data_IF_897419315045
#
_entry.id   IF_897419315045
#
_cell.length_a   1.000
_cell.length_b   1.000
_cell.length_c   1.000
_cell.angle_alpha   90.00
_cell.angle_beta   90.00
_cell.angle_gamma   90.00
#
_symmetry.space_group_name_H-M   'P 1'
#
loop_
_entity.id
_entity.type
_entity.pdbx_description
1 polymer ?
#
# COMPACT_ATOMS: atom_id res chain seq x y z
N UNK A 1 -19.96 -18.67 2.25
CA UNK A 1 -18.74 -18.56 1.45
C UNK A 1 -18.67 -18.30 0.72
N UNK A 2 -17.94 -19.67 -0.56
CA UNK A 2 -17.71 -19.97 -1.47
C UNK A 2 -18.88 -20.14 -2.58
N UNK A 3 -20.21 -20.23 -1.80
CA UNK A 3 -21.43 -19.62 -3.13
C UNK A 3 -21.65 -18.16 -3.13
N UNK A 4 -21.50 -17.46 -2.00
CA UNK A 4 -21.75 -15.94 -2.15
C UNK A 4 -20.25 -15.23 -2.86
N UNK A 5 -19.35 -15.95 -3.26
CA UNK A 5 -18.81 -15.28 -4.25
C UNK A 5 -18.56 -15.60 -5.70
N UNK A 6 -19.62 -16.33 -5.81
CA UNK A 6 -20.16 -16.44 -7.42
C UNK A 6 -21.12 -15.78 -7.57
N UNK A 7 -21.69 -15.02 -6.93
CA UNK A 7 -22.68 -14.14 -7.34
C UNK A 7 -22.48 -12.61 -6.81
N UNK A 8 -21.30 -12.40 -6.21
CA UNK A 8 -20.60 -10.80 -5.89
C UNK A 8 -20.70 -10.52 -7.42
N UNK A 9 -21.10 -9.55 -7.95
CA UNK A 9 -20.44 -8.14 -8.69
C UNK A 9 -20.08 -7.23 -8.03
N UNK A 10 -19.48 -6.34 -8.90
CA UNK A 10 -18.66 -4.95 -8.85
C UNK A 10 -19.96 -4.10 -7.86
N UNK A 11 -20.85 -4.21 -8.37
CA UNK A 11 -22.13 -3.42 -7.91
C UNK A 11 -22.65 -3.88 -6.27
N UNK A 12 -22.53 -4.75 -6.11
CA UNK A 12 -22.51 -4.91 -5.09
C UNK A 12 -21.79 -4.66 -3.60
N UNK A 13 -19.63 -4.51 -4.08
CA UNK A 13 -19.21 -3.95 -2.83
C UNK A 13 -18.32 -2.84 -3.47
N UNK A 14 -18.73 -1.48 -4.68
CA UNK A 14 -18.62 -0.40 -4.33
C UNK A 14 -19.86 0.54 -3.68
N UNK A 15 -20.16 0.09 -2.66
CA UNK A 15 -21.63 1.05 -2.13
C UNK A 15 -21.32 2.39 -1.35
N UNK A 16 -19.72 2.23 -1.02
CA UNK A 16 -19.14 3.63 -0.18
C UNK A 16 -18.12 3.90 -1.43
N UNK A 17 -17.46 3.02 -2.15
CA UNK A 17 -16.31 3.56 -3.12
C UNK A 17 -15.21 3.69 -2.03
N UNK A 18 -13.86 3.64 -2.71
CA UNK A 18 -12.80 3.48 -1.94
C UNK A 18 -12.59 5.42 -1.69
N UNK A 19 -11.77 5.82 -1.07
CA UNK A 19 -11.51 7.30 -1.14
C UNK A 19 -9.93 7.65 -0.24
N UNK A 20 -9.98 8.84 -0.58
CA UNK A 20 -8.22 9.41 -0.63
C UNK A 20 -7.70 9.37 0.82
N UNK A 21 -8.88 9.90 1.73
CA UNK A 21 -8.54 10.08 3.35
C UNK A 21 -8.21 8.20 3.53
N UNK A 22 -8.50 7.37 3.12
CA UNK A 22 -8.25 5.85 3.54
C UNK A 22 -7.07 5.30 3.53
N UNK A 23 -6.22 6.18 2.43
CA UNK A 23 -4.64 5.92 2.76
C UNK A 23 -3.90 6.62 3.88
N UNK A 24 -4.81 7.12 4.79
CA UNK A 24 -4.14 7.29 5.42
C UNK A 24 -4.11 6.79 6.97
N UNK A 25 -5.45 5.42 6.59
CA UNK A 25 -5.70 4.36 7.54
C UNK A 25 -4.68 3.34 7.56
N UNK A 26 -4.08 3.16 6.27
CA UNK A 26 -3.39 2.03 5.92
C UNK A 26 -2.53 2.53 6.70
N UNK A 27 -1.46 3.41 6.55
CA UNK A 27 -0.12 3.82 7.32
C UNK A 27 -0.58 3.71 8.73
N UNK A 28 -1.50 3.97 9.09
CA UNK A 28 -1.80 4.20 10.85
C UNK A 28 -2.14 2.61 10.90
N UNK A 29 -2.70 2.11 10.14
CA UNK A 29 -2.92 0.60 10.44
C UNK A 29 -1.70 -0.46 10.83
N UNK A 30 -0.58 -0.11 9.34
CA UNK A 30 0.42 -0.72 9.34
C UNK A 30 1.50 -0.39 11.03
N UNK A 31 1.34 0.69 10.80
CA UNK A 31 2.17 1.65 11.86
C UNK A 31 1.82 0.83 13.45
N UNK A 32 0.65 0.98 14.04
CA UNK A 32 -0.08 0.54 14.84
C UNK A 32 0.85 -1.28 15.26
N UNK A 33 0.43 -1.71 14.09
CA UNK A 33 0.95 -3.35 13.96
C UNK A 33 2.38 -3.27 14.53
N UNK A 34 3.24 -2.44 13.78
CA UNK A 34 4.59 -2.53 13.85
C UNK A 34 5.01 -2.14 15.21
N UNK A 35 4.40 -1.15 15.80
CA UNK A 35 4.71 -0.70 17.29
C UNK A 35 4.10 -1.98 17.99
N UNK A 36 2.98 -2.24 18.05
CA UNK A 36 2.83 -3.58 18.98
C UNK A 36 4.20 -5.10 18.56
N UNK A 37 3.94 -5.06 17.53
CA UNK A 37 5.40 -6.08 17.38
C UNK A 37 6.69 -6.17 18.17
N UNK A 38 7.03 -4.61 18.58
CA UNK A 38 8.01 -3.97 18.56
C UNK A 38 8.19 -4.13 20.51
N UNK A 39 6.39 -3.94 20.98
CA UNK A 39 6.19 -3.90 22.24
C UNK A 39 6.56 -5.15 22.81
N UNK A 40 5.60 -6.46 21.73
CA UNK A 40 5.60 -7.84 22.15
C UNK A 40 6.92 -8.61 22.14
N UNK A 41 8.26 -8.18 21.45
CA UNK A 41 9.58 -8.52 21.60
C UNK A 41 10.81 -8.08 22.67
N UNK A 42 10.24 -6.88 23.07
CA UNK A 42 10.85 -6.23 24.63
C UNK A 42 10.38 -6.40 25.34
N UNK A 43 9.13 -7.06 25.57
CA UNK A 43 8.51 -7.94 26.59
C UNK A 43 8.85 -9.11 27.07
N UNK A 44 8.93 -9.48 25.72
CA UNK A 44 9.48 -11.12 25.77
C UNK A 44 10.85 -11.04 26.09
N UNK A 45 12.06 -10.35 25.87
CA UNK A 45 13.22 -10.03 26.04
C UNK A 45 13.57 -9.33 27.60
N UNK A 46 12.81 -8.54 27.97
CA UNK A 46 12.64 -8.00 29.61
C UNK A 46 12.34 -8.87 30.24
N UNK A 47 11.18 -9.46 30.10
CA UNK A 47 10.45 -10.83 30.84
C UNK A 47 11.09 -12.34 31.36
N UNK A 48 12.28 -12.34 30.51
CA UNK A 48 12.93 -13.85 30.59
C UNK A 48 13.87 -13.55 31.82
N UNK A 49 13.42 -14.51 32.60
CA UNK A 49 14.60 -14.65 34.12
C UNK A 49 15.79 -15.62 33.25
N UNK A 50 16.94 -15.56 33.72
CA UNK A 50 18.07 -15.83 32.87
C UNK A 50 19.00 -16.13 34.02
N UNK A 51 19.32 -16.99 34.18
CA UNK A 51 20.87 -17.32 34.68
C UNK A 51 21.51 -16.65 34.31
N UNK A 52 22.65 -15.61 35.35
CA UNK A 52 24.06 -15.63 35.10
C UNK A 52 25.15 -16.50 33.83
N UNK A 53 25.03 -17.38 34.17
CA UNK A 53 25.50 -18.49 33.24
C UNK A 53 25.06 -18.47 31.97
N UNK A 54 24.10 -18.12 31.35
CA UNK A 54 23.07 -18.03 30.30
C UNK A 54 23.12 -16.29 29.28
N UNK A 55 24.00 -15.21 30.62
CA UNK A 55 24.19 -14.31 29.99
C UNK A 55 24.05 -13.88 28.20
N UNK A 56 25.19 -14.28 27.88
CA UNK A 56 25.88 -14.35 26.82
C UNK A 56 24.84 -14.51 25.32
N UNK A 57 24.25 -15.65 25.69
CA UNK A 57 23.39 -16.24 24.73
C UNK A 57 21.91 -15.68 24.54
N UNK A 58 21.22 -15.25 26.00
CA UNK A 58 20.66 -14.66 26.09
C UNK A 58 20.74 -12.90 25.46
N UNK A 59 21.88 -12.86 25.34
CA UNK A 59 22.39 -11.31 24.22
C UNK A 59 22.12 -11.68 22.96
N UNK A 60 22.18 -12.97 22.90
CA UNK A 60 22.48 -13.17 21.21
C UNK A 60 21.08 -13.83 20.64
N UNK A 61 20.31 -14.38 21.78
CA UNK A 61 18.51 -14.77 21.68
C UNK A 61 17.92 -13.16 21.24
N UNK A 62 18.29 -12.12 21.98
CA UNK A 62 17.33 -10.64 22.06
C UNK A 62 17.72 -10.10 20.90
N UNK A 63 19.37 -10.19 20.05
CA UNK A 63 19.55 -9.81 18.85
C UNK A 63 19.17 -10.38 17.58
N UNK A 64 18.97 -11.88 17.89
CA UNK A 64 17.82 -12.60 16.96
C UNK A 64 16.61 -12.58 16.97
N UNK A 65 15.88 -12.17 17.75
CA UNK A 65 14.22 -11.83 18.18
C UNK A 65 13.94 -10.63 17.25
N UNK A 66 14.74 -9.46 17.48
CA UNK A 66 15.19 -7.85 16.97
C UNK A 66 15.18 -7.92 15.41
N UNK A 67 15.91 -8.98 15.34
CA UNK A 67 16.29 -8.75 13.88
C UNK A 67 14.92 -9.47 13.19
N UNK A 68 14.42 -10.63 13.62
CA UNK A 68 13.35 -11.03 12.90
C UNK A 68 12.12 -10.59 12.52
N UNK A 69 11.60 -9.54 13.85
CA UNK A 69 10.89 -8.70 14.24
C UNK A 69 10.73 -7.51 12.95
N UNK A 70 12.12 -6.93 12.84
CA UNK A 70 12.05 -5.98 11.62
C UNK A 70 12.26 -6.48 10.63
N UNK A 71 12.39 -7.77 9.86
CA UNK A 71 12.28 -8.74 8.51
C UNK A 71 10.49 -8.73 8.47
N UNK A 72 9.62 -9.35 9.74
CA UNK A 72 8.99 -9.14 9.64
C UNK A 72 7.62 -7.54 9.37
N UNK A 73 8.25 -6.78 10.26
CA UNK A 73 7.93 -5.70 9.61
C UNK A 73 8.26 -4.80 8.46
N UNK A 74 9.27 -5.01 7.54
CA UNK A 74 9.78 -4.94 6.44
C UNK A 74 8.54 -5.52 5.35
N UNK A 75 8.15 -6.82 5.56
CA UNK A 75 6.68 -7.24 5.44
C UNK A 75 5.08 -6.55 4.99
N UNK A 76 5.63 -5.88 6.07
CA UNK A 76 3.93 -5.08 6.36
C UNK A 76 4.12 -3.79 5.78
N UNK A 77 5.12 -3.45 5.82
CA UNK A 77 5.23 -2.20 4.95
C UNK A 77 5.34 -2.54 3.67
N UNK A 78 5.99 -3.65 3.14
CA UNK A 78 5.71 -3.86 1.63
C UNK A 78 4.12 -4.18 1.71
N UNK A 79 3.02 -4.92 2.33
CA UNK A 79 1.78 -5.14 2.18
C UNK A 79 1.29 -3.50 1.95
N UNK A 80 1.82 -2.72 2.95
CA UNK A 80 1.01 -1.53 2.61
C UNK A 80 1.16 -0.95 1.39
N UNK A 81 2.07 -0.78 0.38
CA UNK A 81 2.83 -0.61 -0.61
C UNK A 81 1.27 -1.39 -1.75
N UNK A 82 1.05 -2.55 -1.54
CA UNK A 82 0.07 -3.40 -2.28
C UNK A 82 -1.04 -2.96 -2.09
N UNK A 83 -1.62 -2.82 -0.76
CA UNK A 83 -3.09 -2.34 -0.48
C UNK A 83 -3.20 -0.73 -1.31
N UNK A 84 -2.59 0.04 -0.95
CA UNK A 84 -2.57 1.51 -1.31
C UNK A 84 -2.53 1.44 -3.25
N UNK A 85 -1.55 0.62 -3.41
CA UNK A 85 -1.92 0.60 -5.45
C UNK A 85 -3.27 0.19 -5.34
N UNK A 86 -4.09 -1.18 -4.80
CA UNK A 86 -4.75 -1.57 -5.47
C UNK A 86 -6.16 -0.53 -5.03
N UNK A 87 -6.12 0.57 -3.87
CA UNK A 87 -6.96 1.59 -3.44
C UNK A 87 -7.29 2.77 -4.58
N UNK A 88 -5.50 3.12 -4.84
CA UNK A 88 -5.53 4.13 -5.86
C UNK A 88 -6.28 3.47 -7.18
N UNK A 89 -6.05 2.53 -7.52
CA UNK A 89 -6.22 2.33 -8.70
C UNK A 89 -8.20 1.93 -8.80
N UNK A 90 -8.34 1.55 -7.69
CA UNK A 90 -10.04 0.99 -7.39
C UNK A 90 -10.35 3.02 -7.42
N UNK A 91 -10.15 3.78 -6.91
CA UNK A 91 -10.05 5.27 -7.13
C UNK A 91 -10.07 5.79 -7.80
N UNK A 92 -9.21 5.42 -9.10
CA UNK A 92 -9.62 6.01 -10.35
C UNK A 92 -10.44 5.32 -10.88
N UNK A 93 -11.23 4.34 -11.30
CA UNK A 93 -12.25 3.68 -11.91
C UNK A 93 -13.04 4.40 -11.13
N UNK A 94 -13.76 4.23 -9.91
CA UNK A 94 -14.99 4.63 -8.83
C UNK A 94 -15.20 5.88 -9.51
N UNK A 95 -14.26 6.87 -9.12
CA UNK A 95 -14.24 8.46 -9.43
C UNK A 95 -14.16 9.11 -10.43
N UNK A 96 -13.13 8.76 -11.45
CA UNK A 96 -12.87 9.34 -12.33
C UNK A 96 -13.36 9.18 -13.90
N UNK A 97 -13.02 7.23 -13.87
CA UNK A 97 -14.04 7.29 -15.34
C UNK A 97 -15.04 7.45 -15.40
N UNK A 98 -16.01 7.71 -16.32
CA UNK A 98 -17.42 8.16 -16.95
C UNK A 98 -18.26 7.27 -17.04
N UNK A 99 -17.70 6.13 -17.55
CA UNK A 99 -17.79 5.12 -18.25
C UNK A 99 -17.44 3.48 -17.76
N UNK A 100 -17.90 2.22 -17.23
CA UNK A 100 -17.61 1.41 -17.06
C UNK A 100 -16.91 0.94 -18.17
N UNK A 101 -15.72 0.67 -17.81
CA UNK A 101 -14.80 0.54 -19.17
C UNK A 101 -14.97 -0.98 -19.88
N UNK A 102 -15.00 -0.74 -21.32
CA UNK A 102 -15.61 -2.18 -22.15
C UNK A 102 -15.22 -3.13 -22.07
N UNK A 103 -13.54 -2.90 -21.27
CA UNK A 103 -12.78 -4.33 -20.92
C UNK A 103 -12.03 -3.67 -19.97
N UNK A 104 -11.83 -5.13 -18.94
CA UNK A 104 -10.89 -4.64 -17.63
C UNK A 104 -9.86 -3.89 -17.53
N UNK A 105 -9.44 -3.00 -17.22
CA UNK A 105 -8.27 -2.70 -16.78
C UNK A 105 -7.64 -2.70 -16.12
N UNK A 106 -6.30 -3.50 -16.76
CA UNK A 106 -5.05 -4.31 -15.77
C UNK A 106 -4.26 -3.89 -15.58
N UNK A 107 -3.99 -3.28 -14.02
CA UNK A 107 -3.00 -2.93 -13.68
C UNK A 107 -3.13 -1.24 -13.44
N UNK A 108 -2.01 -0.46 -13.10
CA UNK A 108 -2.03 0.85 -13.02
C UNK A 108 -1.89 1.89 -14.59
N UNK A 109 -0.75 1.29 -14.94
CA UNK A 109 -0.61 1.87 -16.50
C UNK A 109 -1.83 2.01 -17.76
N UNK A 110 -2.48 0.78 -17.24
CA UNK A 110 -3.71 0.63 -18.61
C UNK A 110 -4.96 2.27 -17.98
N UNK A 111 -4.65 2.12 -16.36
CA UNK A 111 -6.29 3.15 -15.62
C UNK A 111 -5.53 4.45 -16.15
N UNK A 112 -4.56 4.78 -16.16
CA UNK A 112 -3.40 5.92 -16.38
C UNK A 112 -4.06 6.17 -17.76
N UNK A 113 -3.96 5.47 -18.87
CA UNK A 113 -4.01 5.65 -20.12
C UNK A 113 -5.65 5.80 -20.64
N UNK A 114 -6.42 4.78 -19.56
CA UNK A 114 -8.02 5.79 -19.49
C UNK A 114 -7.93 7.03 -19.63
N UNK A 115 -7.34 7.25 -17.87
CA UNK A 115 -7.64 8.70 -17.41
C UNK A 115 -7.46 9.84 -18.54
N UNK A 116 -6.05 9.57 -18.84
CA UNK A 116 -6.05 10.56 -20.49
C UNK A 116 -6.98 10.76 -20.99
N UNK A 117 -7.49 9.18 -21.48
CA UNK A 117 -8.36 9.43 -22.82
C UNK A 117 -9.61 9.95 -22.66
N UNK A 118 -9.74 10.11 -20.70
CA UNK A 118 -11.39 11.08 -20.27
C UNK A 118 -10.77 12.41 -20.13
N UNK A 119 -9.44 12.96 -20.76
CA UNK A 119 -8.89 14.38 -20.98
C UNK A 119 -8.38 14.68 -19.14
N UNK A 120 -8.30 13.89 -18.58
CA UNK A 120 -7.25 13.93 -17.60
C UNK A 120 -5.69 14.34 -17.81
N UNK A 121 -5.33 15.04 -17.25
CA UNK A 121 -4.06 16.31 -17.51
C UNK A 121 -3.12 15.24 -15.77
N UNK A 122 -2.03 14.60 -16.70
CA UNK A 122 -1.25 14.30 -15.54
C UNK A 122 0.35 14.35 -15.63
N UNK A 123 1.04 15.42 -15.14
CA UNK A 123 2.36 15.57 -15.42
C UNK A 123 3.04 14.15 -16.08
N UNK A 124 4.13 14.15 -16.75
CA UNK A 124 4.73 13.20 -17.13
C UNK A 124 5.46 12.57 -15.74
N UNK A 125 6.41 13.55 -15.29
CA UNK A 125 6.96 13.21 -14.00
C UNK A 125 6.02 12.33 -12.88
N UNK A 126 5.00 13.00 -12.80
CA UNK A 126 3.73 11.86 -11.83
C UNK A 126 3.70 10.60 -12.34
N UNK A 127 3.62 11.00 -13.73
CA UNK A 127 3.28 9.72 -14.26
C UNK A 127 4.28 8.64 -14.59
N UNK A 128 5.54 8.80 -14.28
CA UNK A 128 6.66 8.08 -14.24
C UNK A 128 7.01 7.65 -12.72
N UNK A 129 6.48 8.41 -11.72
CA UNK A 129 6.62 8.30 -10.83
C UNK A 129 6.08 7.42 -9.65
N UNK A 130 4.95 7.02 -10.58
CA UNK A 130 3.66 6.58 -10.12
C UNK A 130 3.62 5.02 -10.58
N UNK A 131 4.36 5.03 -12.16
CA UNK A 131 4.49 3.64 -12.45
C UNK A 131 5.85 2.90 -12.04
N UNK A 132 7.16 4.00 -11.37
CA UNK A 132 8.14 3.22 -10.06
C UNK A 132 7.55 2.67 -9.49
N UNK A 133 6.53 3.17 -8.45
CA UNK A 133 6.33 2.58 -7.27
C UNK A 133 5.63 1.14 -7.74
N UNK A 134 4.70 1.32 -8.70
CA UNK A 134 4.08 0.30 -8.72
C UNK A 134 4.72 -1.39 -9.75
N UNK A 135 5.95 -0.64 -10.10
CA UNK A 135 6.65 -1.40 -10.19
C UNK A 135 7.78 -1.92 -9.28
N UNK A 136 8.10 -0.95 -8.46
CA UNK A 136 8.55 -1.47 -6.52
C UNK A 136 7.60 -2.61 -6.00
N UNK A 137 6.77 -2.30 -5.90
CA UNK A 137 5.46 -3.13 -5.50
C UNK A 137 5.66 -4.54 -6.42
N UNK A 138 5.64 -4.73 -7.23
CA UNK A 138 5.73 -5.63 -8.05
C UNK A 138 7.36 -6.47 -7.85
N UNK A 139 8.13 -5.83 -8.07
CA UNK A 139 9.42 -6.44 -7.21
C UNK A 139 9.47 -7.05 -6.35
N UNK A 140 8.77 -6.41 -4.89
CA UNK A 140 8.56 -7.24 -3.48
C UNK A 140 7.54 -8.50 -3.80
N UNK A 141 6.69 -8.34 -5.07
CA UNK A 141 5.76 -9.49 -5.02
C UNK A 141 6.64 -10.79 -5.80
N UNK A 142 7.73 -10.21 -6.22
CA UNK A 142 8.29 -11.46 -7.17
C UNK A 142 9.56 -11.58 -6.58
N UNK A 143 10.45 -11.27 -5.49
CA UNK A 143 11.70 -11.36 -4.58
C UNK A 143 11.25 -11.24 -3.52
N UNK A 144 11.28 -12.47 -2.90
CA UNK A 144 11.60 -13.05 -1.51
C UNK A 144 12.24 -12.45 -0.82
N UNK A 145 11.90 -12.02 0.42
CA UNK A 145 12.80 -11.46 1.16
C UNK A 145 14.33 -12.23 1.42
N UNK A 146 14.17 -13.93 1.98
CA UNK A 146 14.92 -14.63 2.00
C UNK A 146 15.75 -15.17 0.89
N UNK A 147 15.36 -14.47 -0.17
CA UNK A 147 16.74 -15.34 -1.10
C UNK A 147 17.42 -13.84 -1.62
N UNK A 148 16.26 -12.92 -2.35
CA UNK A 148 16.69 -11.95 -2.68
C UNK A 148 17.32 -10.38 -1.95
N UNK A 149 16.86 -10.86 -0.57
CA UNK A 149 16.80 -9.01 -0.31
C UNK A 149 16.22 -7.62 -0.76
N UNK A 150 14.92 -8.01 -1.37
CA UNK A 150 14.39 -6.56 -1.92
C UNK A 150 14.99 -5.40 -1.44
N UNK A 151 15.06 -4.00 -1.78
CA UNK A 151 14.68 -3.03 -1.07
C UNK A 151 14.06 -2.79 0.01
N UNK A 152 14.27 -2.95 0.90
CA UNK A 152 13.58 -2.20 2.44
C UNK A 152 12.86 -1.27 2.52
N UNK A 153 11.58 -1.39 2.90
CA UNK A 153 10.67 -0.69 2.50
C UNK A 153 10.25 -0.25 4.02
N UNK A 154 10.31 0.80 3.83
CA UNK A 154 9.75 1.83 5.60
C UNK A 154 8.58 2.80 5.52
N UNK A 155 8.04 3.24 6.69
CA UNK A 155 6.86 4.32 6.91
C UNK A 155 7.12 5.32 6.18
N UNK A 156 8.42 5.80 6.03
CA UNK A 156 8.70 7.26 5.41
C UNK A 156 8.51 7.14 3.50
N UNK A 157 9.19 5.54 3.53
CA UNK A 157 8.91 5.49 1.90
C UNK A 157 7.70 5.43 1.78
N UNK A 158 6.80 4.89 2.60
CA UNK A 158 4.68 4.78 2.25
C UNK A 158 4.53 5.75 2.37
N UNK A 159 4.54 7.02 3.35
CA UNK A 159 4.37 8.21 3.33
C UNK A 159 4.60 9.26 2.40
N UNK A 160 5.58 8.89 1.77
CA UNK A 160 6.05 9.77 0.52
C UNK A 160 5.14 9.39 -0.82
N UNK A 161 5.01 7.86 -0.58
CA UNK A 161 3.87 7.71 -1.87
C UNK A 161 2.62 7.81 -1.54
N UNK A 162 2.27 8.09 -0.20
CA UNK A 162 0.87 8.03 0.08
C UNK A 162 0.90 9.70 -0.18
N UNK A 163 1.61 10.89 -0.33
CA UNK A 163 2.01 12.27 -0.40
C UNK A 163 1.66 12.27 -2.42
N UNK A 164 2.15 11.62 -3.20
CA UNK A 164 2.00 11.69 -4.39
C UNK A 164 0.54 10.91 -4.75
N UNK A 165 0.01 10.09 -4.06
CA UNK A 165 -1.40 9.55 -4.06
C UNK A 165 -2.19 10.58 -3.80
N UNK A 166 -2.28 11.48 -3.13
CA UNK A 166 -3.04 12.15 -2.39
C UNK A 166 -3.38 13.46 -3.30
N UNK A 167 -1.54 14.26 -3.68
CA UNK A 167 -1.83 15.35 -4.68
C UNK A 167 -2.05 14.95 -5.83
N UNK A 168 -1.97 13.95 -6.46
CA UNK A 168 -2.54 13.69 -8.08
C UNK A 168 -3.89 13.51 -8.09
N UNK A 169 -4.56 12.40 -6.68
CA UNK A 169 -5.81 12.83 -6.68
C UNK A 169 -6.86 13.91 -6.33
N UNK A 170 -5.94 15.01 -5.69
CA UNK A 170 -6.82 16.42 -5.72
C UNK A 170 -6.31 17.26 -6.96
N UNK A 171 -5.59 17.25 -7.73
CA UNK A 171 -5.01 17.85 -8.74
C UNK A 171 -6.33 17.15 -9.99
N UNK A 172 -6.85 15.83 -10.34
CA UNK A 172 -7.61 15.45 -10.96
C UNK A 172 -9.30 15.42 -10.35
N UNK A 173 -9.29 15.77 -9.16
CA UNK A 173 -10.33 16.47 -8.08
C UNK A 173 -10.67 17.62 -9.01
N UNK A 174 -10.10 18.54 -9.00
CA UNK A 174 -10.00 20.18 -9.43
C UNK A 174 -10.45 19.91 -11.04
N UNK A 175 -9.88 19.08 -11.60
CA UNK A 175 -10.11 19.26 -13.36
C UNK A 175 -11.34 18.09 -12.99
N UNK A 176 -11.88 17.43 -12.57
CA UNK A 176 -13.31 17.26 -13.30
C UNK A 176 -14.39 18.46 -12.39
N UNK A 177 -13.78 18.78 -11.37
CA UNK A 177 -14.81 20.10 -11.05
C UNK A 177 -15.01 21.03 -12.39
N UNK A 178 -13.79 21.60 -13.22
CA UNK A 178 -13.25 22.31 -14.37
C UNK A 178 -14.45 21.63 -15.25
N UNK A 179 -14.50 20.27 -15.72
CA UNK A 179 -15.13 19.87 -16.37
C UNK A 179 -16.60 19.39 -16.30
N UNK A 180 -16.98 19.43 -14.89
CA UNK A 180 -18.18 19.50 -14.59
C UNK A 180 -19.30 20.85 -14.59
N UNK A 181 -18.53 22.03 -14.50
CA UNK A 181 -18.49 23.48 -14.78
C UNK A 181 -18.90 24.10 -15.94
N UNK A 182 -18.86 23.11 -17.00
CA UNK A 182 -18.45 23.22 -18.79
C UNK A 182 -19.89 22.56 -19.14
N UNK A 183 -20.77 22.07 -18.75
CA UNK A 183 -21.52 21.46 -18.92
C UNK A 183 -22.86 22.00 -19.01
#
# INVERSE_FOLDING_TARGET
MRDALRVLTEDDYWLYGPNVHEFDEVVGLIQKYSDYADACVEQMISGADVPPEFADAHVEVSSDLRYYNHLEKDLLWSFALWRLQGMFEAVLVVRYLSKKPGKRLFGLKAKLEAMAAEEYRTPEADVAELLAWANLRNLLSHSPPEHFHPVAVDRQDVEEYVSLLKRVCADWGAQRAEMNNVL
#
